data_IF_128198911919
#
_entry.id   IF_128198911919
#
_cell.length_a   1.000
_cell.length_b   1.000
_cell.length_c   1.000
_cell.angle_alpha   90.00
_cell.angle_beta   90.00
_cell.angle_gamma   90.00
#
_symmetry.space_group_name_H-M   'P 1'
#
loop_
_entity.id
_entity.type
_entity.pdbx_description
1 polymer ?
#
# COMPACT_ATOMS: atom_id res chain seq x y z
N UNK A 1 23.58 -25.35 53.34
CA UNK A 1 22.44 -25.80 53.77
C UNK A 1 22.20 -26.99 52.10
N UNK A 2 22.31 -28.05 52.23
CA UNK A 2 21.46 -28.77 50.91
C UNK A 2 20.06 -28.48 50.55
N UNK A 3 19.73 -28.77 49.59
CA UNK A 3 19.81 -30.13 49.07
C UNK A 3 19.33 -30.59 47.86
N UNK A 4 19.69 -31.06 47.12
CA UNK A 4 19.25 -31.79 45.41
C UNK A 4 17.91 -31.48 44.69
N UNK A 5 18.04 -32.00 43.44
CA UNK A 5 17.12 -32.09 42.72
C UNK A 5 17.35 -33.34 40.98
N UNK A 6 17.98 -34.28 41.00
CA UNK A 6 18.53 -35.14 39.88
C UNK A 6 17.37 -34.70 39.51
N UNK A 7 17.53 -34.95 37.48
CA UNK A 7 16.64 -35.83 36.70
C UNK A 7 17.16 -35.27 35.25
N UNK A 8 17.35 -36.57 33.98
CA UNK A 8 17.00 -36.74 33.12
C UNK A 8 17.73 -36.35 31.93
N UNK A 9 19.13 -37.21 32.02
CA UNK A 9 19.99 -37.48 30.90
C UNK A 9 20.09 -39.18 30.94
N UNK A 10 19.19 -39.53 30.66
CA UNK A 10 19.38 -41.30 30.06
C UNK A 10 18.61 -41.38 28.75
N UNK A 11 18.46 -40.83 27.80
CA UNK A 11 17.28 -40.90 27.02
C UNK A 11 17.94 -41.29 25.33
N UNK A 12 18.93 -40.36 25.44
CA UNK A 12 19.27 -40.25 24.12
C UNK A 12 20.50 -41.43 23.91
N UNK A 13 21.57 -41.93 24.27
CA UNK A 13 22.30 -43.34 24.68
C UNK A 13 21.52 -44.55 23.91
N UNK A 14 20.94 -44.88 24.54
CA UNK A 14 19.79 -46.10 24.32
C UNK A 14 19.76 -46.39 22.51
N UNK A 15 18.91 -45.35 22.19
CA UNK A 15 18.02 -45.32 20.61
C UNK A 15 19.54 -45.46 19.44
N UNK A 16 21.19 -44.61 19.87
CA UNK A 16 21.69 -45.22 19.46
C UNK A 16 22.97 -46.20 19.33
N UNK A 17 22.63 -46.99 20.10
CA UNK A 17 22.99 -48.44 20.40
C UNK A 17 22.21 -49.68 20.33
N UNK A 18 20.80 -48.66 19.91
CA UNK A 18 19.65 -49.85 19.38
C UNK A 18 20.10 -50.22 18.26
N UNK A 19 19.92 -48.80 17.28
CA UNK A 19 20.61 -48.83 16.08
C UNK A 19 21.58 -49.34 15.79
N UNK A 20 22.34 -49.17 16.15
CA UNK A 20 24.01 -49.92 16.04
C UNK A 20 23.62 -51.36 16.16
N UNK A 21 23.07 -52.06 17.19
CA UNK A 21 22.70 -53.71 17.43
C UNK A 21 21.89 -54.14 16.19
N UNK A 22 20.60 -53.33 15.65
CA UNK A 22 19.89 -53.91 14.99
C UNK A 22 20.75 -53.72 13.75
N UNK A 23 21.43 -52.33 13.02
CA UNK A 23 22.95 -52.76 11.87
C UNK A 23 23.60 -54.05 11.68
N UNK A 24 24.08 -54.10 13.03
CA UNK A 24 25.27 -55.53 13.52
C UNK A 24 23.84 -56.68 12.92
N UNK A 25 22.99 -56.68 13.44
CA UNK A 25 21.94 -58.01 13.02
C UNK A 25 21.84 -58.12 11.96
N UNK A 26 21.73 -57.37 10.74
CA UNK A 26 21.11 -57.35 9.10
C UNK A 26 22.15 -57.63 8.73
N UNK A 27 23.01 -56.72 9.09
CA UNK A 27 24.64 -57.19 8.76
C UNK A 27 25.12 -58.74 8.28
N UNK A 28 24.72 -59.29 9.85
CA UNK A 28 25.09 -60.47 9.74
C UNK A 28 24.13 -61.58 9.41
N UNK A 29 22.69 -61.30 8.51
CA UNK A 29 21.77 -61.97 8.24
C UNK A 29 22.42 -61.97 6.21
N UNK A 30 22.49 -60.88 6.26
CA UNK A 30 23.14 -60.19 4.82
C UNK A 30 24.47 -61.63 4.22
N UNK A 31 25.17 -61.59 5.68
CA UNK A 31 26.42 -62.35 5.21
C UNK A 31 25.70 -63.92 5.09
N UNK A 32 24.95 -64.36 6.13
CA UNK A 32 24.24 -65.25 6.10
C UNK A 32 23.62 -66.16 4.58
N UNK A 33 22.81 -65.16 3.86
CA UNK A 33 22.54 -65.50 2.66
C UNK A 33 22.88 -65.12 2.12
N UNK A 34 24.56 -64.37 1.78
CA UNK A 34 24.88 -64.32 0.90
C UNK A 34 26.11 -65.85 0.53
N UNK A 35 26.63 -66.55 1.93
CA UNK A 35 27.28 -67.59 2.26
C UNK A 35 26.35 -69.10 1.47
N UNK A 36 25.13 -68.77 2.13
CA UNK A 36 24.26 -69.93 1.90
C UNK A 36 23.90 -69.77 0.25
N UNK A 37 24.11 -68.43 -0.31
CA UNK A 37 23.93 -68.39 -2.33
C UNK A 37 24.95 -69.14 -2.81
N UNK A 38 26.08 -68.29 -2.58
CA UNK A 38 27.56 -69.10 -3.14
C UNK A 38 27.52 -71.01 -2.79
N UNK A 39 27.13 -71.44 -1.41
CA UNK A 39 27.33 -72.43 -1.49
C UNK A 39 26.23 -73.83 -2.37
N UNK A 40 24.84 -72.92 -2.59
CA UNK A 40 23.83 -73.76 -3.31
C UNK A 40 24.12 -73.15 -4.55
N UNK A 41 24.94 -72.11 -5.39
CA UNK A 41 25.49 -71.84 -6.61
C UNK A 41 26.94 -72.67 -6.99
N UNK A 42 27.61 -72.92 -6.27
CA UNK A 42 28.84 -74.44 -5.66
C UNK A 42 28.49 -75.46 -6.24
N UNK A 43 27.30 -75.66 -5.57
CA UNK A 43 26.33 -77.68 -5.69
C UNK A 43 25.89 -77.19 -6.82
N UNK A 44 25.14 -76.74 -7.55
CA UNK A 44 24.30 -76.68 -8.50
C UNK A 44 25.38 -76.54 -10.03
N UNK A 45 26.78 -76.19 -9.99
CA UNK A 45 27.71 -76.41 -10.48
C UNK A 45 28.49 -77.17 -10.71
N UNK A 46 28.51 -77.87 -9.74
CA UNK A 46 29.30 -79.21 -9.29
C UNK A 46 28.11 -80.18 -10.20
N UNK A 47 27.17 -79.90 -10.15
CA UNK A 47 26.15 -81.27 -10.40
C UNK A 47 26.08 -80.53 -11.93
N UNK A 48 26.21 -79.70 -12.54
CA UNK A 48 25.96 -79.26 -13.66
C UNK A 48 27.00 -80.23 -14.73
N UNK A 49 28.48 -79.70 -13.76
CA UNK A 49 29.79 -80.04 -13.99
C UNK A 49 29.54 -81.52 -14.73
N UNK A 50 29.12 -82.29 -13.44
CA UNK A 50 29.35 -83.88 -13.63
C UNK A 50 28.12 -84.16 -14.56
N UNK A 51 27.41 -83.79 -14.59
CA UNK A 51 25.69 -83.92 -15.89
C UNK A 51 26.61 -83.94 -17.34
N UNK A 52 27.10 -82.70 -17.48
CA UNK A 52 27.63 -82.29 -18.35
C UNK A 52 29.06 -83.65 -19.12
N UNK A 53 30.07 -83.69 -17.81
CA UNK A 53 30.81 -84.48 -18.49
C UNK A 53 30.33 -85.65 -18.60
N UNK A 54 29.37 -86.21 -18.32
CA UNK A 54 28.35 -87.53 -18.93
C UNK A 54 27.30 -87.50 -19.59
N UNK A 55 26.90 -86.12 -20.49
CA UNK A 55 26.45 -86.51 -21.77
C UNK A 55 27.48 -85.99 -22.93
N UNK A 56 28.74 -85.39 -22.65
CA UNK A 56 29.13 -84.92 -24.65
C UNK A 56 29.69 -86.67 -25.10
N UNK A 57 29.93 -87.53 -24.23
CA UNK A 57 30.28 -88.50 -24.80
C UNK A 57 28.84 -89.74 -25.49
N UNK A 58 27.94 -89.00 -24.73
CA UNK A 58 26.88 -89.92 -25.56
C UNK A 58 25.89 -89.75 -26.32
N UNK A 59 25.57 -90.42 -27.67
CA UNK A 59 24.73 -90.47 -28.27
C UNK A 59 23.36 -90.71 -27.97
N UNK A 60 22.99 -89.56 -27.82
CA UNK A 60 21.29 -88.94 -27.83
C UNK A 60 20.94 -89.54 -26.42
N UNK A 61 21.53 -89.81 -25.31
CA UNK A 61 20.40 -90.75 -24.62
C UNK A 61 20.76 -90.35 -23.27
N UNK A 62 19.63 -89.40 -22.39
CA UNK A 62 20.08 -89.55 -21.19
C UNK A 62 19.99 -90.52 -19.81
N UNK A 63 19.49 -91.07 -20.44
CA UNK A 63 19.57 -92.67 -19.01
C UNK A 63 20.59 -93.54 -18.95
N UNK A 64 21.60 -93.23 -19.80
CA UNK A 64 22.90 -94.14 -19.85
C UNK A 64 24.06 -93.46 -19.17
N UNK A 65 23.35 -92.14 -18.74
CA UNK A 65 24.54 -91.31 -17.74
C UNK A 65 25.15 -91.56 -16.82
N UNK A 66 24.99 -93.15 -15.93
CA UNK A 66 25.46 -93.68 -14.71
C UNK A 66 26.56 -94.74 -15.16
N UNK A 67 26.69 -95.18 -16.81
CA UNK A 67 27.55 -96.04 -16.93
C UNK A 67 29.06 -96.09 -16.82
N UNK A 68 29.55 -94.68 -17.05
CA UNK A 68 30.81 -94.41 -18.19
C UNK A 68 31.78 -94.12 -16.99
N UNK A 69 32.97 -94.27 -17.67
CA UNK A 69 34.30 -94.25 -16.94
C UNK A 69 34.66 -92.89 -17.80
N UNK A 70 35.04 -91.90 -16.85
CA UNK A 70 35.00 -90.29 -17.71
C UNK A 70 37.22 -90.14 -17.85
N UNK A 71 36.77 -89.65 -19.30
CA UNK A 71 38.25 -89.73 -19.62
C UNK A 71 39.01 -88.12 -19.24
N UNK A 72 40.23 -88.13 -19.32
CA UNK A 72 40.73 -87.12 -19.10
C UNK A 72 40.18 -85.43 -19.77
N UNK A 73 40.24 -85.63 -21.33
CA UNK A 73 39.30 -84.11 -21.64
C UNK A 73 38.15 -83.90 -22.06
N UNK A 74 37.74 -84.79 -21.41
CA UNK A 74 35.88 -84.95 -21.00
C UNK A 74 35.26 -83.70 -19.75
N UNK A 75 36.57 -83.77 -18.48
CA UNK A 75 36.24 -82.89 -18.07
C UNK A 75 36.55 -81.70 -18.17
N UNK A 76 37.72 -81.49 -19.31
CA UNK A 76 37.86 -79.84 -20.06
C UNK A 76 36.82 -79.44 -20.81
N UNK A 77 35.86 -79.83 -21.47
CA UNK A 77 35.04 -79.66 -22.26
C UNK A 77 33.62 -79.47 -21.58
N UNK A 78 33.56 -80.40 -20.43
CA UNK A 78 32.70 -80.18 -19.65
C UNK A 78 32.54 -78.65 -18.80
N UNK A 79 33.61 -78.87 -17.82
CA UNK A 79 34.26 -77.12 -17.47
C UNK A 79 33.60 -76.10 -18.18
N UNK A 80 33.77 -76.20 -19.50
CA UNK A 80 34.59 -74.97 -20.52
C UNK A 80 32.31 -74.89 -20.36
N UNK A 81 31.25 -76.00 -20.49
CA UNK A 81 30.13 -75.58 -21.16
C UNK A 81 29.45 -75.20 -19.58
N UNK A 82 29.99 -75.59 -18.67
CA UNK A 82 29.75 -75.29 -16.95
C UNK A 82 29.62 -74.12 -16.58
N UNK A 83 31.05 -73.24 -16.99
CA UNK A 83 31.18 -71.91 -16.91
C UNK A 83 30.75 -71.01 -17.60
N UNK A 84 30.47 -71.20 -18.90
CA UNK A 84 29.42 -70.57 -19.77
C UNK A 84 27.89 -70.49 -19.64
N UNK A 85 27.67 -71.47 -18.77
CA UNK A 85 26.12 -71.75 -18.23
C UNK A 85 25.91 -71.07 -17.03
N UNK A 86 27.20 -70.83 -16.03
CA UNK A 86 26.70 -69.93 -14.36
C UNK A 86 27.09 -68.87 -14.83
N UNK A 87 27.80 -68.52 -16.24
CA UNK A 87 28.17 -67.36 -16.21
C UNK A 87 26.53 -66.66 -16.71
N UNK A 88 26.18 -67.45 -17.91
CA UNK A 88 25.06 -66.76 -18.38
C UNK A 88 23.96 -66.70 -17.21
N UNK A 89 23.84 -67.53 -16.26
CA UNK A 89 22.52 -67.34 -15.40
C UNK A 89 22.85 -65.98 -14.51
N UNK A 90 24.63 -65.86 -13.64
CA UNK A 90 24.52 -65.24 -13.38
C UNK A 90 24.59 -63.46 -14.08
N UNK A 91 25.00 -63.43 -15.35
CA UNK A 91 24.82 -62.17 -16.42
C UNK A 91 23.40 -61.85 -16.52
N UNK A 92 22.29 -62.99 -16.95
CA UNK A 92 20.63 -62.52 -16.86
C UNK A 92 20.25 -62.19 -15.23
N UNK A 93 20.63 -63.07 -14.54
CA UNK A 93 20.17 -62.39 -13.15
C UNK A 93 20.58 -60.90 -12.72
N UNK A 94 21.84 -60.71 -13.22
CA UNK A 94 22.06 -59.43 -12.62
C UNK A 94 21.26 -58.46 -13.79
N UNK A 95 21.79 -58.78 -15.15
CA UNK A 95 20.51 -57.90 -16.27
C UNK A 95 19.26 -57.73 -15.16
N UNK A 96 18.50 -58.80 -15.12
CA UNK A 96 17.18 -58.64 -14.76
C UNK A 96 17.20 -57.55 -13.27
N UNK A 97 17.96 -57.87 -12.76
CA UNK A 97 17.87 -57.10 -11.51
C UNK A 97 17.96 -55.07 -11.59
N UNK A 98 19.05 -55.44 -12.39
CA UNK A 98 19.58 -53.69 -13.32
C UNK A 98 18.08 -53.18 -13.79
N UNK A 99 17.59 -53.71 -14.75
CA UNK A 99 16.15 -54.02 -15.47
C UNK A 99 15.09 -53.32 -14.36
N UNK A 100 14.96 -54.71 -13.13
CA UNK A 100 13.99 -54.16 -11.83
C UNK A 100 14.24 -52.64 -11.72
N UNK A 101 15.24 -52.55 -10.81
CA UNK A 101 15.84 -51.15 -10.80
C UNK A 101 15.91 -49.81 -11.09
N UNK A 102 16.17 -50.05 -12.61
CA UNK A 102 15.58 -49.00 -13.57
C UNK A 102 14.10 -48.62 -13.75
N UNK A 103 13.27 -50.01 -13.83
CA UNK A 103 12.08 -49.17 -13.63
C UNK A 103 11.48 -48.78 -12.20
N UNK A 104 11.73 -48.98 -10.79
CA UNK A 104 11.74 -48.83 -9.99
C UNK A 104 12.39 -47.36 -10.14
N UNK A 105 13.62 -46.71 -10.24
CA UNK A 105 14.03 -45.52 -10.55
C UNK A 105 13.34 -44.92 -11.72
N UNK A 106 12.79 -45.61 -12.49
CA UNK A 106 11.84 -44.22 -13.29
C UNK A 106 10.57 -44.02 -13.04
N UNK A 107 10.03 -44.87 -12.06
CA UNK A 107 8.81 -44.69 -11.18
C UNK A 107 8.72 -43.48 -10.42
N UNK A 108 9.95 -43.67 -8.90
CA UNK A 108 10.24 -42.95 -8.27
C UNK A 108 10.71 -41.48 -8.77
N UNK A 109 10.73 -40.98 -10.34
CA UNK A 109 11.28 -40.22 -10.86
C UNK A 109 9.96 -39.66 -11.14
N UNK A 110 9.07 -39.92 -11.98
CA UNK A 110 7.86 -39.30 -12.17
C UNK A 110 7.18 -39.44 -10.95
N UNK A 111 7.13 -40.01 -9.87
CA UNK A 111 6.21 -39.51 -8.75
C UNK A 111 6.91 -38.32 -8.19
N UNK A 112 8.18 -38.46 -7.88
CA UNK A 112 8.74 -37.36 -7.63
C UNK A 112 8.95 -35.75 -8.34
N UNK A 113 8.63 -35.80 -9.65
CA UNK A 113 8.24 -35.05 -10.37
C UNK A 113 6.60 -34.56 -10.41
N UNK A 114 5.81 -35.46 -10.01
CA UNK A 114 4.12 -35.46 -9.79
C UNK A 114 3.89 -34.73 -8.57
N UNK A 115 4.68 -35.28 -7.81
CA UNK A 115 4.49 -34.10 -6.44
C UNK A 115 5.22 -32.94 -6.07
N UNK A 116 6.68 -32.97 -6.78
CA UNK A 116 7.15 -31.52 -7.33
C UNK A 116 5.88 -30.41 -7.66
N UNK A 117 5.16 -30.80 -8.63
CA UNK A 117 3.97 -30.14 -9.29
C UNK A 117 3.23 -30.11 -8.70
N UNK A 118 2.57 -30.78 -7.79
CA UNK A 118 1.39 -30.63 -6.97
C UNK A 118 1.36 -29.96 -5.62
N UNK A 119 3.50 -29.61 -5.23
CA UNK A 119 3.48 -28.48 -3.83
C UNK A 119 3.46 -27.41 -4.91
N UNK A 120 3.98 -27.15 -5.73
CA UNK A 120 4.37 -26.11 -6.25
C UNK A 120 3.08 -25.13 -6.57
N UNK A 121 2.17 -26.11 -7.02
CA UNK A 121 0.66 -25.46 -7.72
C UNK A 121 0.16 -25.16 -6.09
N UNK A 122 0.23 -26.26 -5.17
CA UNK A 122 -0.46 -25.90 -3.84
C UNK A 122 0.16 -24.93 -3.22
N UNK A 123 1.12 -24.33 -3.24
CA UNK A 123 2.19 -23.30 -2.80
C UNK A 123 1.21 -21.90 -3.08
N UNK A 124 1.23 -21.98 -5.02
CA UNK A 124 0.89 -20.81 -5.62
C UNK A 124 -0.73 -20.24 -5.24
N UNK A 125 -1.49 -21.55 -5.14
CA UNK A 125 -2.40 -21.18 -4.38
C UNK A 125 -2.71 -21.00 -3.40
N UNK A 126 -1.84 -21.62 -2.06
CA UNK A 126 -1.80 -20.99 -0.80
C UNK A 126 -1.64 -18.69 -0.99
N UNK A 127 -0.59 -19.03 -1.68
CA UNK A 127 0.04 -17.83 -1.66
C UNK A 127 -1.71 -16.36 -2.25
N UNK A 128 -2.06 -17.24 -3.47
CA UNK A 128 -3.50 -16.32 -4.00
C UNK A 128 -4.78 -16.18 -2.58
N UNK A 129 -5.02 -17.52 -1.99
CA UNK A 129 -5.63 -17.01 -0.87
C UNK A 129 -5.51 -16.50 0.04
N UNK A 130 -4.16 -16.73 0.26
CA UNK A 130 -4.17 -15.64 1.64
C UNK A 130 -4.15 -14.22 1.39
N UNK A 131 -3.41 -14.14 0.03
CA UNK A 131 -4.11 -12.30 -0.58
C UNK A 131 -5.29 -11.57 -0.54
N UNK A 132 -6.61 -13.22 -1.05
CA UNK A 132 -7.84 -12.93 -1.35
C UNK A 132 -8.16 -12.81 0.24
N UNK A 133 -7.91 -13.37 1.09
CA UNK A 133 -7.92 -13.41 2.96
C UNK A 133 -7.66 -11.77 3.68
N UNK A 134 -6.48 -11.33 2.90
CA UNK A 134 -6.22 -10.22 3.58
C UNK A 134 -6.69 -8.90 3.38
N UNK A 135 -7.28 -9.12 1.41
CA UNK A 135 -8.12 -8.15 1.11
C UNK A 135 -9.39 -8.18 1.36
N UNK A 136 -10.14 -9.79 2.14
CA UNK A 136 -11.01 -9.62 2.74
C UNK A 136 -11.41 -8.65 4.01
N UNK A 137 -10.16 -9.26 4.87
CA UNK A 137 -10.27 -8.57 6.33
C UNK A 137 -10.02 -7.00 6.12
N UNK A 138 -9.45 -6.19 5.21
CA UNK A 138 -9.08 -5.03 5.20
C UNK A 138 -10.68 -4.43 4.66
N UNK A 139 -11.39 -5.06 3.68
CA UNK A 139 -12.85 -4.69 3.76
C UNK A 139 -13.74 -4.59 4.63
N UNK A 140 -13.01 -5.81 5.36
CA UNK A 140 -14.28 -5.70 6.53
C UNK A 140 -14.21 -4.36 7.46
N UNK A 141 -12.60 -4.32 7.95
CA UNK A 141 -12.42 -3.52 8.71
C UNK A 141 -12.53 -1.52 8.17
N UNK A 142 -12.81 -1.44 6.52
CA UNK A 142 -13.53 -0.43 6.27
C UNK A 142 -15.20 -0.45 6.69
N UNK A 143 -15.31 -1.65 5.97
CA UNK A 143 -17.00 -1.55 6.90
C UNK A 143 -17.04 -1.11 8.26
N UNK A 144 -16.40 -1.44 8.91
CA UNK A 144 -16.53 -0.90 10.54
C UNK A 144 -15.44 0.30 10.64
N UNK A 145 -14.49 1.01 10.08
CA UNK A 145 -14.85 1.90 10.59
C UNK A 145 -15.98 2.93 9.70
N UNK A 146 -16.22 2.84 8.55
CA UNK A 146 -17.30 3.67 8.05
C UNK A 146 -18.34 3.63 8.77
N UNK A 147 -18.81 2.74 9.82
CA UNK A 147 -19.99 2.60 10.83
C UNK A 147 -19.62 3.13 11.87
N UNK A 148 -18.28 2.96 12.35
CA UNK A 148 -17.68 4.30 13.60
C UNK A 148 -17.85 5.70 13.19
N UNK A 149 -17.80 6.05 11.92
CA UNK A 149 -17.81 7.37 11.73
C UNK A 149 -19.48 8.09 11.84
N UNK A 150 -20.23 7.14 11.13
CA UNK A 150 -21.75 7.30 11.27
C UNK A 150 -22.42 7.08 12.81
N UNK A 151 -21.08 6.73 13.49
CA UNK A 151 -22.04 7.01 14.98
C UNK A 151 -22.16 7.75 15.71
N UNK A 152 -23.79 8.17 16.83
CA UNK A 152 -24.23 8.82 17.11
C UNK A 152 -22.94 9.35 18.27
N UNK A 153 -22.12 8.76 18.89
CA UNK A 153 -21.26 9.09 19.72
C UNK A 153 -19.81 9.97 19.33
N UNK A 154 -19.82 11.05 19.36
CA UNK A 154 -18.71 11.48 18.77
C UNK A 154 -17.03 10.89 19.47
N UNK A 155 -17.17 10.59 20.36
CA UNK A 155 -15.74 9.50 20.83
C UNK A 155 -15.60 8.07 19.48
N UNK A 156 -16.92 7.68 19.27
CA UNK A 156 -16.58 6.32 18.06
C UNK A 156 -16.64 7.11 17.30
N UNK A 157 -17.01 8.19 16.62
CA UNK A 157 -16.65 8.86 15.26
C UNK A 157 -15.01 8.93 15.03
N UNK A 158 -14.27 9.80 16.43
CA UNK A 158 -13.34 9.71 16.21
C UNK A 158 -12.31 8.98 16.07
N UNK A 159 -12.60 7.52 16.57
CA UNK A 159 -11.97 6.01 16.65
C UNK A 159 -11.96 5.89 15.18
N UNK A 160 -13.23 5.70 14.03
CA UNK A 160 -13.46 5.52 12.81
C UNK A 160 -12.63 6.62 11.94
N UNK A 161 -12.02 7.90 12.41
CA UNK A 161 -11.10 8.46 11.67
C UNK A 161 -9.79 7.89 11.63
N UNK A 162 -9.37 7.73 13.07
CA UNK A 162 -8.60 6.69 13.02
C UNK A 162 -8.11 5.54 12.28
N UNK A 163 -9.07 4.69 12.54
CA UNK A 163 -9.32 3.52 11.86
C UNK A 163 -9.18 3.50 10.08
N UNK A 164 -9.99 4.47 9.80
CA UNK A 164 -10.11 4.76 8.27
C UNK A 164 -8.91 5.34 7.93
N UNK A 165 -7.86 6.24 8.41
CA UNK A 165 -6.74 6.98 8.10
C UNK A 165 -5.72 5.19 8.44
N UNK A 166 -5.77 4.74 9.68
CA UNK A 166 -4.84 3.30 9.67
C UNK A 166 -4.82 1.66 8.31
N UNK A 167 -6.26 2.35 8.20
CA UNK A 167 -6.36 1.35 6.45
C UNK A 167 -6.25 1.62 5.50
N UNK A 168 -6.08 3.04 5.07
CA UNK A 168 -5.29 3.50 4.19
C UNK A 168 -4.09 3.23 4.12
N UNK A 169 -3.65 3.45 5.13
CA UNK A 169 -2.06 3.07 5.36
C UNK A 169 -1.75 1.71 5.17
N UNK A 170 -3.07 0.64 5.53
CA UNK A 170 -2.72 -0.39 5.01
C UNK A 170 -2.88 -1.30 4.29
N UNK A 171 -3.43 -0.21 3.22
CA UNK A 171 -3.61 -0.16 1.76
C UNK A 171 -2.31 0.41 0.77
N UNK A 172 -1.97 1.36 1.09
CA UNK A 172 -0.91 2.01 0.97
C UNK A 172 0.66 0.92 0.43
N UNK A 173 0.23 0.35 1.57
CA UNK A 173 1.64 -0.77 1.75
C UNK A 173 1.51 -1.29 0.94
N UNK A 174 0.16 -2.24 0.11
CA UNK A 174 0.02 -2.86 -0.84
C UNK A 174 -0.10 -2.64 -2.41
N UNK A 175 0.19 -1.07 -1.96
CA UNK A 175 0.52 -1.07 -3.69
C UNK A 175 -0.87 -0.50 -4.72
N UNK A 176 -2.48 -0.70 -3.37
CA UNK A 176 -3.34 -0.52 -3.75
C UNK A 176 -4.06 1.22 -3.23
N UNK A 177 -3.23 1.79 -4.42
CA UNK A 177 -3.80 2.82 -4.42
C UNK A 177 -5.21 3.80 -4.67
N UNK A 178 -5.76 2.75 -5.47
CA UNK A 178 -7.51 3.13 -6.06
C UNK A 178 -8.34 2.96 -4.44
N UNK A 179 -7.80 2.04 -3.43
CA UNK A 179 -8.42 1.78 -2.33
C UNK A 179 -8.16 2.82 -1.11
N UNK A 180 -6.95 3.25 -1.15
CA UNK A 180 -6.24 4.65 -0.34
C UNK A 180 -7.12 5.54 -0.85
N UNK A 181 -7.62 6.32 -1.67
CA UNK A 181 -8.57 7.22 -2.65
C UNK A 181 -9.98 7.24 -1.59
N UNK A 182 -10.27 5.77 -2.01
CA UNK A 182 -11.88 5.57 -1.91
C UNK A 182 -11.84 5.66 0.27
N UNK A 183 -10.44 5.67 0.83
CA UNK A 183 -10.69 5.90 2.38
C UNK A 183 -10.53 7.29 2.75
N UNK A 184 -9.58 7.80 1.56
CA UNK A 184 -9.65 9.37 1.60
C UNK A 184 -11.11 9.98 1.34
N UNK A 185 -11.40 9.51 0.10
CA UNK A 185 -12.73 10.04 -0.17
C UNK A 185 -14.22 9.95 1.36
N UNK A 186 -14.41 8.86 1.42
CA UNK A 186 -15.08 9.13 3.24
C UNK A 186 -14.67 10.15 3.96
N UNK A 187 -13.39 10.29 4.02
CA UNK A 187 -12.91 10.99 5.09
C UNK A 187 -13.70 12.70 4.65
N UNK A 188 -12.95 12.91 3.27
CA UNK A 188 -13.14 14.22 2.71
C UNK A 188 -14.83 14.08 2.53
N UNK A 189 -15.44 13.31 2.27
CA UNK A 189 -17.25 13.17 2.09
C UNK A 189 -18.17 13.77 3.49
N UNK A 190 -17.24 12.93 4.52
CA UNK A 190 -17.60 13.29 6.01
C UNK A 190 -17.58 14.94 6.33
N UNK A 191 -16.21 15.75 5.73
CA UNK A 191 -16.16 17.01 6.05
C UNK A 191 -17.08 17.93 5.02
N UNK A 192 -17.67 17.58 3.81
CA UNK A 192 -18.61 17.59 3.23
C UNK A 192 -20.31 17.92 3.87
N UNK A 193 -20.57 16.88 4.68
CA UNK A 193 -21.87 16.66 5.13
C UNK A 193 -22.16 18.10 5.63
N UNK A 194 -23.73 18.90 5.74
CA UNK A 194 -24.31 19.67 6.46
C UNK A 194 -23.52 20.26 7.94
N UNK A 195 -22.88 21.09 7.94
CA UNK A 195 -22.06 22.08 9.16
C UNK A 195 -22.83 23.13 9.99
N UNK A 196 -22.98 23.59 11.24
CA UNK A 196 -23.23 24.39 11.47
C UNK A 196 -22.29 24.93 12.42
N UNK A 197 -21.39 25.53 12.71
CA UNK A 197 -20.19 25.70 13.56
C UNK A 197 -20.89 26.50 14.81
N UNK A 198 -21.77 27.26 14.63
CA UNK A 198 -22.50 27.38 15.76
C UNK A 198 -22.82 26.39 16.95
N UNK A 199 -22.82 25.37 16.39
CA UNK A 199 -23.56 23.90 17.18
C UNK A 199 -22.17 23.13 17.30
N UNK A 200 -21.15 23.34 16.60
CA UNK A 200 -20.07 22.18 16.59
C UNK A 200 -19.71 22.19 17.88
N UNK A 201 -19.91 22.58 19.28
CA UNK A 201 -18.98 22.10 20.35
C UNK A 201 -20.48 21.88 21.05
N UNK A 202 -21.69 21.52 21.04
CA UNK A 202 -22.83 21.35 21.42
C UNK A 202 -23.40 20.43 21.85
N UNK A 203 -23.59 19.57 22.91
CA UNK A 203 -24.21 18.37 23.04
C UNK A 203 -25.84 18.30 22.78
N UNK A 204 -26.20 19.54 21.97
CA UNK A 204 -27.50 19.62 21.02
C UNK A 204 -27.49 18.53 19.96
N UNK A 205 -28.54 17.78 20.01
CA UNK A 205 -28.76 16.42 18.83
C UNK A 205 -29.57 17.09 17.78
N UNK A 206 -30.83 17.86 18.76
CA UNK A 206 -32.23 18.37 17.56
C UNK A 206 -32.76 19.70 18.22
N UNK A 207 -32.77 20.61 17.01
CA UNK A 207 -33.86 21.61 17.30
C UNK A 207 -34.93 21.82 16.79
N UNK A 208 -35.68 22.10 17.49
CA UNK A 208 -37.44 22.37 16.65
C UNK A 208 -38.20 23.51 16.61
N UNK A 209 -37.74 24.25 15.44
CA UNK A 209 -38.45 25.48 15.10
C UNK A 209 -39.64 25.67 14.64
N UNK A 210 -40.78 26.53 15.78
CA UNK A 210 -41.94 26.40 15.14
C UNK A 210 -42.21 27.98 15.22
N UNK A 211 -42.60 27.97 13.44
CA UNK A 211 -43.16 29.27 12.73
C UNK A 211 -44.50 29.02 12.80
N UNK A 212 -45.30 30.29 12.85
CA UNK A 212 -46.68 30.47 13.02
C UNK A 212 -47.09 30.96 11.41
N UNK A 213 -47.94 29.65 10.92
CA UNK A 213 -48.07 29.86 9.78
C UNK A 213 -49.05 31.39 9.62
N UNK A 214 -48.33 32.42 9.06
CA UNK A 214 -48.71 33.42 8.73
C UNK A 214 -49.41 32.97 7.23
N UNK A 215 -50.99 33.08 6.87
CA UNK A 215 -51.59 33.35 5.96
C UNK A 215 -53.08 33.73 5.82
N UNK A 216 -52.81 34.84 4.97
CA UNK A 216 -54.13 35.92 5.15
C UNK A 216 -55.70 35.32 4.69
N UNK A 217 -55.75 34.21 5.27
CA UNK A 217 -57.20 33.87 4.75
C UNK A 217 -58.52 33.30 5.83
N UNK A 218 -59.08 34.50 6.15
CA UNK A 218 -59.91 34.38 7.34
C UNK A 218 -60.48 32.68 7.82
N UNK A 219 -60.59 31.51 6.80
CA UNK A 219 -60.87 30.50 6.87
C UNK A 219 -59.84 29.41 6.76
N UNK A 220 -58.58 29.72 6.94
CA UNK A 220 -57.46 28.52 7.30
C UNK A 220 -57.04 28.13 8.53
N UNK A 221 -57.00 26.82 8.98
CA UNK A 221 -57.16 26.46 10.17
C UNK A 221 -55.35 27.02 11.07
N UNK A 222 -55.61 27.40 12.63
CA UNK A 222 -53.87 28.10 12.35
C UNK A 222 -53.75 26.62 12.53
N UNK A 223 -52.22 26.33 11.80
CA UNK A 223 -51.21 26.00 11.51
C UNK A 223 -50.11 26.67 12.00
N UNK A 224 -48.93 25.55 12.49
CA UNK A 224 -47.78 25.97 12.99
C UNK A 224 -47.02 24.72 12.18
N UNK A 225 -45.75 25.41 11.18
CA UNK A 225 -44.50 24.66 10.60
C UNK A 225 -43.58 24.59 11.14
N UNK A 226 -43.22 23.26 11.49
CA UNK A 226 -41.99 22.60 12.46
C UNK A 226 -41.03 22.43 11.66
N UNK A 227 -40.16 23.14 11.46
CA UNK A 227 -38.55 23.01 10.87
C UNK A 227 -37.74 22.37 11.89
N UNK A 228 -37.41 20.80 11.44
CA UNK A 228 -36.27 19.98 12.64
C UNK A 228 -35.34 19.92 11.98
N UNK A 229 -34.37 20.03 12.62
CA UNK A 229 -32.91 20.06 12.52
C UNK A 229 -32.23 19.23 13.80
N UNK A 230 -31.49 18.28 12.72
CA UNK A 230 -30.57 17.33 13.64
C UNK A 230 -29.35 17.45 13.53
N UNK A 231 -28.77 18.09 14.74
CA UNK A 231 -26.91 17.75 14.97
C UNK A 231 -26.26 16.79 15.52
N UNK A 232 -24.96 16.74 14.71
CA UNK A 232 -24.38 16.18 15.14
C UNK A 232 -23.41 16.13 16.28
N UNK A 233 -23.53 15.65 17.66
CA UNK A 233 -22.85 16.28 18.53
C UNK A 233 -21.67 16.24 18.61
N UNK A 234 -20.73 17.35 18.98
CA UNK A 234 -19.40 17.87 19.05
C UNK A 234 -18.71 17.19 17.42
N UNK A 235 -19.30 17.63 16.61
CA UNK A 235 -19.20 17.33 15.06
C UNK A 235 -17.53 18.16 15.24
N UNK A 236 -17.62 19.52 15.56
CA UNK A 236 -16.40 20.42 15.41
C UNK A 236 -14.85 19.26 15.59
N UNK A 237 -15.01 18.83 16.57
CA UNK A 237 -13.75 17.42 16.77
C UNK A 237 -13.61 16.18 16.18
N UNK A 238 -14.36 15.63 15.71
CA UNK A 238 -14.89 15.15 14.78
C UNK A 238 -14.13 15.66 13.29
N UNK A 239 -14.67 16.44 13.00
CA UNK A 239 -13.73 17.25 11.90
C UNK A 239 -12.08 17.85 11.39
N UNK A 240 -11.96 18.47 13.16
CA UNK A 240 -10.62 18.44 13.43
C UNK A 240 -9.51 17.81 13.16
N UNK A 241 -10.18 16.48 13.83
CA UNK A 241 -9.58 15.14 13.71
C UNK A 241 -9.41 14.42 12.41
N UNK A 242 -10.62 15.05 11.70
CA UNK A 242 -10.03 14.41 9.70
C UNK A 242 -9.05 15.54 9.36
N UNK A 243 -9.30 16.59 9.65
CA UNK A 243 -8.21 17.40 8.75
C UNK A 243 -6.65 17.47 9.57
N UNK A 244 -6.44 17.01 10.82
CA UNK A 244 -5.33 16.57 11.21
C UNK A 244 -5.16 15.46 11.20
N UNK A 245 -5.55 14.08 10.90
CA UNK A 245 -5.13 12.73 10.17
C UNK A 245 -4.33 13.63 8.80
N UNK A 246 -5.63 13.79 7.89
CA UNK A 246 -5.23 14.25 6.59
C UNK A 246 -4.09 15.02 6.35
N UNK A 247 -3.61 16.02 7.15
CA UNK A 247 -2.45 17.10 7.10
C UNK A 247 -1.27 16.31 8.15
N UNK A 248 -1.25 15.45 8.51
CA UNK A 248 -0.20 14.48 9.12
C UNK A 248 0.32 13.48 7.87
N UNK A 249 -0.31 13.28 6.88
CA UNK A 249 0.09 12.33 6.02
C UNK A 249 0.22 12.63 5.27
N UNK A 250 0.65 14.07 4.69
CA UNK A 250 0.97 14.97 3.76
C UNK A 250 2.22 16.09 4.10
N UNK A 251 2.44 15.75 5.68
CA UNK A 251 3.83 16.97 5.95
C UNK A 251 4.86 16.44 4.88
N UNK A 252 5.81 17.17 4.43
CA UNK A 252 7.02 17.51 3.76
C UNK A 252 7.70 16.67 4.02
N UNK A 253 8.17 16.16 5.18
CA UNK A 253 9.23 15.88 5.97
C UNK A 253 9.13 14.04 6.15
N UNK A 254 8.39 13.09 5.63
CA UNK A 254 8.11 12.08 5.33
C UNK A 254 7.94 11.65 4.01
N UNK A 255 8.05 10.00 4.10
CA UNK A 255 7.20 9.36 2.62
C UNK A 255 5.57 9.61 2.81
N UNK A 256 5.53 10.21 1.65
CA UNK A 256 4.20 10.72 1.62
C UNK A 256 2.65 9.80 1.32
N UNK A 257 2.60 8.91 1.65
CA UNK A 257 1.41 8.07 1.20
C UNK A 257 0.17 8.15 0.64
N UNK A 258 0.29 9.58 1.07
CA UNK A 258 -1.58 10.57 0.60
C UNK A 258 -1.16 11.17 -0.11
N UNK A 259 -0.08 11.90 -0.78
CA UNK A 259 0.41 12.94 -1.23
C UNK A 259 -0.55 13.00 -2.64
N UNK A 260 -0.42 12.18 -3.48
CA UNK A 260 -0.48 11.28 -4.60
C UNK A 260 -2.02 11.61 -4.68
N UNK A 261 -2.82 11.35 -4.10
CA UNK A 261 -4.09 10.96 -3.87
C UNK A 261 -5.18 12.35 -4.20
N UNK A 262 -5.91 12.60 -4.81
CA UNK A 262 -7.08 13.71 -4.95
C UNK A 262 -7.85 13.92 -3.53
N UNK A 263 -7.97 15.25 -3.64
CA UNK A 263 -9.01 15.68 -2.13
C UNK A 263 -9.87 16.51 -2.66
N UNK A 264 -11.58 16.44 -2.52
CA UNK A 264 -12.51 16.58 -2.52
C UNK A 264 -12.94 17.19 -1.14
N UNK A 265 -12.72 18.82 -0.96
CA UNK A 265 -12.95 19.48 -0.03
C UNK A 265 -14.21 20.15 0.16
N UNK A 266 -15.03 20.28 -1.33
CA UNK A 266 -16.09 21.27 -2.07
C UNK A 266 -17.20 21.23 -1.11
N UNK A 267 -17.44 22.70 -0.97
CA UNK A 267 -18.70 23.09 0.63
C UNK A 267 -18.24 22.81 1.82
N UNK A 268 -16.83 22.50 2.34
CA UNK A 268 -16.40 21.79 3.59
C UNK A 268 -16.17 23.18 4.43
N UNK A 269 -16.89 23.35 6.02
CA UNK A 269 -16.54 24.00 6.66
C UNK A 269 -15.53 23.55 7.40
N UNK A 270 -14.51 24.78 7.69
CA UNK A 270 -13.15 23.87 7.91
C UNK A 270 -13.13 24.80 9.22
N UNK A 271 -12.79 24.72 10.56
CA UNK A 271 -12.37 25.30 11.78
C UNK A 271 -11.08 25.27 12.38
N UNK A 272 -10.42 26.65 12.15
CA UNK A 272 -8.62 26.17 12.40
C UNK A 272 -7.70 24.93 11.56
N UNK A 273 -8.05 25.21 10.42
CA UNK A 273 -7.52 25.03 9.28
C UNK A 273 -5.75 24.87 9.40
N UNK A 274 -5.12 23.80 9.30
CA UNK A 274 -3.71 24.03 9.66
C UNK A 274 -3.28 23.21 7.97
N UNK A 275 -2.83 23.58 6.84
CA UNK A 275 -2.32 22.95 5.95
C UNK A 275 -0.92 23.39 5.81
N UNK A 276 -0.01 24.06 6.70
CA UNK A 276 1.23 24.32 6.78
C UNK A 276 2.34 22.95 6.31
N UNK A 277 3.22 23.51 5.33
CA UNK A 277 4.55 22.55 4.83
C UNK A 277 3.64 21.00 4.39
N UNK A 278 2.25 20.97 4.35
CA UNK A 278 2.03 19.98 3.12
C UNK A 278 2.27 19.76 1.89
N UNK A 279 2.26 18.69 1.51
CA UNK A 279 2.46 18.23 0.00
C UNK A 279 1.12 17.71 -1.00
N UNK A 280 0.31 17.91 -1.62
CA UNK A 280 -0.63 17.89 -2.40
C UNK A 280 0.51 17.46 -3.72
N UNK A 281 0.45 16.31 -4.24
CA UNK A 281 1.06 15.75 -5.36
C UNK A 281 -0.07 15.53 -6.15
N UNK A 282 -1.69 15.16 -5.75
CA UNK A 282 -3.28 14.87 -6.44
C UNK A 282 -3.35 16.20 -6.37
N UNK A 283 -4.84 16.32 -6.79
CA UNK A 283 -5.30 17.67 -7.16
C UNK A 283 -6.57 17.64 -5.47
N UNK A 284 -6.29 19.35 -5.19
CA UNK A 284 -6.79 19.97 -4.16
C UNK A 284 -7.88 20.72 -4.54
N UNK A 285 -9.39 20.14 -4.07
CA UNK A 285 -10.42 21.04 -4.37
C UNK A 285 -11.14 21.55 -2.86
N UNK A 286 -10.88 22.82 -2.80
CA UNK A 286 -11.71 23.61 -1.92
C UNK A 286 -12.53 24.92 -2.29
N UNK A 287 -13.52 24.23 -3.78
CA UNK A 287 -14.30 25.08 -4.44
C UNK A 287 -15.83 25.47 -3.39
N UNK A 288 -15.52 26.26 -2.73
CA UNK A 288 -17.05 26.93 -1.79
C UNK A 288 -16.78 26.59 -0.84
N UNK A 289 -15.25 26.30 -0.10
CA UNK A 289 -15.40 25.95 1.13
C UNK A 289 -15.22 26.77 1.65
N UNK A 290 -15.80 26.96 3.17
CA UNK A 290 -15.12 27.88 4.22
C UNK A 290 -14.76 27.92 5.41
N UNK A 291 -13.66 28.72 5.75
CA UNK A 291 -12.36 28.65 6.58
C UNK A 291 -12.62 29.60 7.81
N UNK A 292 -13.48 29.23 9.12
CA UNK A 292 -13.36 29.56 10.12
C UNK A 292 -11.57 29.98 11.37
N UNK A 293 -11.48 30.93 11.47
CA UNK A 293 -10.38 30.70 12.53
C UNK A 293 -9.98 31.46 13.74
N UNK A 294 -9.93 31.07 15.34
CA UNK A 294 -9.68 32.17 15.57
C UNK A 294 -8.56 32.60 16.02
N UNK A 295 -7.51 32.40 14.96
CA UNK A 295 -6.28 32.68 14.86
C UNK A 295 -5.87 32.65 13.75
N UNK A 296 -5.71 32.01 12.86
CA UNK A 296 -5.25 31.23 11.72
C UNK A 296 -5.61 30.37 10.50
N UNK A 297 -6.13 30.96 9.82
CA UNK A 297 -6.26 29.50 8.51
C UNK A 297 -4.82 29.45 7.88
N UNK A 298 -4.10 28.69 7.71
CA UNK A 298 -2.33 28.48 7.62
C UNK A 298 -2.48 26.96 6.65
N UNK A 299 -1.91 27.95 5.62
CA UNK A 299 -0.89 27.15 4.14
C UNK A 299 0.42 27.24 3.67
N UNK A 300 1.00 28.13 4.76
CA UNK A 300 1.95 28.62 5.26
C UNK A 300 3.30 27.27 4.21
N UNK A 301 4.04 27.70 3.62
CA UNK A 301 4.79 26.96 2.79
C UNK A 301 4.97 25.09 2.42
N UNK A 302 3.28 25.45 2.07
CA UNK A 302 2.88 24.22 1.54
C UNK A 302 3.33 23.86 -0.25
N UNK A 303 3.05 22.95 -0.81
CA UNK A 303 3.04 22.78 -1.60
C UNK A 303 2.45 22.04 -2.86
N UNK A 304 1.47 22.30 -3.94
CA UNK A 304 0.57 21.74 -4.50
C UNK A 304 1.20 21.61 -5.96
N UNK A 305 1.48 20.85 -6.37
CA UNK A 305 1.67 19.68 -7.05
C UNK A 305 0.86 19.71 -8.40
N UNK A 306 0.00 19.01 -7.77
CA UNK A 306 -1.48 18.85 -8.59
C UNK A 306 -2.20 19.69 -8.56
N UNK A 307 -3.51 20.01 -9.24
CA UNK A 307 -3.99 21.40 -9.33
C UNK A 307 -4.93 22.04 -7.93
N UNK A 308 -5.18 23.38 -7.59
CA UNK A 308 -5.12 23.83 -6.55
C UNK A 308 -6.58 24.73 -6.42
N UNK A 309 -8.10 24.40 -6.33
CA UNK A 309 -9.01 24.81 -6.54
C UNK A 309 -9.48 25.89 -5.27
N UNK A 310 -9.68 26.74 -5.27
CA UNK A 310 -10.27 27.70 -3.81
C UNK A 310 -11.79 28.69 -4.66
N UNK A 311 -12.07 27.63 -5.70
CA UNK A 311 -13.22 28.72 -6.65
C UNK A 311 -14.50 29.36 -5.93
N UNK A 312 -14.54 30.27 -5.32
CA UNK A 312 -15.92 30.71 -4.07
C UNK A 312 -15.88 30.19 -3.11
N UNK A 313 -14.55 30.24 -2.79
CA UNK A 313 -14.10 29.65 -1.26
C UNK A 313 -14.19 31.29 -0.31
N UNK A 314 -14.02 31.23 0.90
CA UNK A 314 -14.52 31.94 1.64
C UNK A 314 -13.69 32.06 3.17
N UNK A 315 -12.67 32.87 2.95
CA UNK A 315 -11.94 32.65 4.11
C UNK A 315 -12.27 33.82 5.35
N UNK A 316 -12.93 33.31 6.61
CA UNK A 316 -13.34 34.10 7.48
C UNK A 316 -12.49 34.14 8.20
N UNK A 317 -12.47 35.50 9.16
CA UNK A 317 -11.90 35.97 10.33
C UNK A 317 -10.64 36.12 10.25
N UNK A 318 -9.64 35.54 11.36
CA UNK A 318 -8.49 36.69 11.38
C UNK A 318 -7.41 36.94 10.28
N UNK A 319 -6.92 35.83 10.09
CA UNK A 319 -5.72 35.97 9.34
C UNK A 319 -5.15 34.56 8.29
N UNK A 320 -5.34 34.67 7.30
CA UNK A 320 -5.45 33.55 5.87
C UNK A 320 -3.72 34.15 5.34
N UNK A 321 -2.96 32.66 5.48
CA UNK A 321 -2.08 32.97 5.33
C UNK A 321 -1.30 32.01 4.42
N UNK A 322 -0.75 31.98 2.81
CA UNK A 322 -0.47 31.68 1.98
C UNK A 322 1.01 32.07 1.87
N UNK A 323 1.66 32.64 2.87
CA UNK A 323 3.10 32.61 2.75
C UNK A 323 4.10 31.83 2.39
N UNK A 324 5.01 31.68 1.35
CA UNK A 324 5.91 30.86 1.05
C UNK A 324 5.40 29.43 0.26
N UNK A 325 3.61 29.54 -0.05
CA UNK A 325 3.28 28.45 -0.67
C UNK A 325 3.51 28.27 -2.07
N UNK A 326 3.72 27.51 -2.40
CA UNK A 326 4.20 27.17 -4.05
C UNK A 326 3.02 26.12 -4.83
N UNK A 327 2.43 26.91 -5.75
CA UNK A 327 1.76 25.90 -6.39
C UNK A 327 2.24 25.92 -8.30
N UNK A 328 2.67 24.83 -8.16
CA UNK A 328 3.39 24.33 -9.39
C UNK A 328 2.30 24.34 -10.63
N UNK A 329 0.92 23.69 -10.30
CA UNK A 329 0.17 23.81 -11.57
C UNK A 329 -0.90 25.14 -11.56
N UNK A 330 -2.06 24.46 -12.04
CA UNK A 330 -2.61 26.17 -11.90
C UNK A 330 -3.48 25.86 -10.85
N UNK A 331 -4.36 27.27 -10.05
CA UNK A 331 -4.37 27.62 -8.69
C UNK A 331 -5.49 28.68 -9.29
N UNK A 332 -6.33 28.25 -8.72
CA UNK A 332 -7.91 28.90 -8.92
C UNK A 332 -8.22 29.46 -7.67
N UNK A 333 -8.68 30.95 -7.89
CA UNK A 333 -9.23 31.39 -6.70
C UNK A 333 -10.10 32.58 -7.62
N UNK A 334 -10.52 31.98 -8.15
CA UNK A 334 -11.51 33.05 -8.99
C UNK A 334 -13.28 33.06 -8.23
N UNK A 335 -13.89 34.06 -7.86
CA UNK A 335 -14.53 34.60 -6.80
C UNK A 335 -14.12 34.16 -5.55
N UNK A 336 -13.27 34.27 -5.20
CA UNK A 336 -12.65 33.98 -3.69
C UNK A 336 -12.70 35.08 -3.20
N UNK A 337 -13.23 34.81 -1.26
CA UNK A 337 -13.39 35.99 -0.85
C UNK A 337 -12.37 35.89 0.70
N UNK A 338 -11.70 37.11 0.98
CA UNK A 338 -10.95 36.97 1.93
C UNK A 338 -11.53 38.39 3.11
N UNK A 339 -11.77 37.95 4.25
CA UNK A 339 -12.32 38.62 5.04
C UNK A 339 -10.95 38.89 6.28
N UNK A 340 -11.16 39.62 7.23
CA UNK A 340 -10.66 39.94 8.07
C UNK A 340 -9.10 40.94 8.57
N UNK A 341 -7.98 40.73 9.39
CA UNK A 341 -7.14 41.67 9.35
C UNK A 341 -5.88 41.55 7.77
N UNK A 342 -5.43 40.15 7.86
CA UNK A 342 -4.69 40.16 6.73
C UNK A 342 -4.98 38.48 6.04
N UNK A 343 -4.51 39.27 4.75
CA UNK A 343 -4.73 38.53 3.66
C UNK A 343 -3.13 37.88 3.07
N UNK A 344 -2.30 37.06 3.58
CA UNK A 344 -0.76 37.33 3.27
C UNK A 344 -0.75 36.33 2.31
N UNK A 345 -0.10 36.63 0.98
CA UNK A 345 0.42 35.52 0.14
C UNK A 345 2.26 35.64 0.14
N UNK A 346 3.04 36.87 0.46
CA UNK A 346 3.69 36.78 0.90
C UNK A 346 5.36 35.84 0.34
N UNK A 347 5.92 35.90 -0.64
CA UNK A 347 6.97 35.08 -0.51
C UNK A 347 6.39 33.40 -1.91
N UNK A 348 4.93 33.23 -2.10
CA UNK A 348 4.45 32.03 -2.71
C UNK A 348 4.41 32.85 -4.14
N UNK A 349 4.64 31.41 -4.60
CA UNK A 349 4.69 31.38 -6.35
C UNK A 349 3.69 30.41 -6.66
N UNK A 350 3.62 30.76 -7.94
CA UNK A 350 1.93 30.65 -8.90
C UNK A 350 3.25 30.42 -9.70
N UNK A 351 3.39 28.83 -10.36
CA UNK A 351 4.58 28.64 -11.61
C UNK A 351 3.50 27.94 -12.08
N UNK A 352 2.39 27.55 -12.31
CA UNK A 352 1.43 26.92 -13.40
C UNK A 352 -0.16 28.23 -13.75
N UNK A 353 0.73 29.36 -13.10
CA UNK A 353 -0.61 30.10 -13.19
C UNK A 353 -1.25 30.33 -12.05
N UNK A 354 -2.32 31.80 -12.00
CA UNK A 354 -3.34 31.72 -10.96
C UNK A 354 -4.10 32.68 -11.52
N UNK A 355 -5.66 32.22 -11.15
CA UNK A 355 -6.71 33.16 -11.71
C UNK A 355 -6.92 33.44 -10.34
N UNK A 356 -7.21 34.48 -10.38
CA UNK A 356 -8.44 35.49 -9.31
C UNK A 356 -9.53 36.48 -10.07
N UNK A 357 -10.01 36.06 -11.14
CA UNK A 357 -10.95 36.82 -11.40
C UNK A 357 -12.13 36.62 -10.78
N UNK A 358 -12.69 38.40 -10.57
CA UNK A 358 -13.61 38.56 -9.43
C UNK A 358 -13.88 38.06 -8.17
N UNK A 359 -12.36 37.74 -7.75
CA UNK A 359 -12.10 37.86 -6.10
C UNK A 359 -12.07 38.78 -5.24
N UNK A 360 -12.48 38.53 -4.37
CA UNK A 360 -13.25 39.79 -3.19
C UNK A 360 -11.82 40.19 -2.00
N UNK A 361 -10.90 40.88 -2.07
CA UNK A 361 -10.65 41.18 -0.63
C UNK A 361 -10.98 42.26 -0.01
N UNK A 362 -11.46 41.64 1.38
CA UNK A 362 -12.39 42.95 2.17
C UNK A 362 -11.65 42.79 3.65
N UNK A 363 -10.18 41.88 3.28
CA UNK A 363 -9.03 42.17 4.83
C UNK A 363 -8.55 43.58 5.08
N UNK A 364 -8.03 43.88 5.84
CA UNK A 364 -7.98 44.96 6.22
C UNK A 364 -6.79 45.58 5.55
N UNK A 365 -5.49 44.34 5.78
CA UNK A 365 -4.24 44.01 4.84
C UNK A 365 -4.33 43.12 3.90
N UNK A 366 -3.61 43.27 2.49
CA UNK A 366 -3.39 42.32 1.45
C UNK A 366 -2.56 42.65 1.12
N UNK A 367 -1.02 40.65 1.41
CA UNK A 367 0.03 41.30 0.64
C UNK A 367 0.59 40.56 -0.25
N UNK A 368 0.97 40.73 -1.37
CA UNK A 368 2.06 39.91 -2.33
C UNK A 368 2.91 40.23 -2.63
N UNK A 369 3.94 40.03 -1.22
CA UNK A 369 5.28 40.76 -1.47
C UNK A 369 5.75 39.92 -1.86
N UNK A 370 7.13 40.20 -2.74
CA UNK A 370 8.36 38.98 -2.87
C UNK A 370 7.67 37.74 -3.86
N UNK A 371 6.71 38.10 -4.51
CA UNK A 371 5.90 36.52 -5.17
C UNK A 371 6.52 36.52 -6.53
N UNK A 372 6.46 34.98 -6.90
CA UNK A 372 6.84 34.76 -8.47
C UNK A 372 4.97 34.26 -8.76
N UNK A 373 4.80 35.47 -10.10
CA UNK A 373 3.45 34.76 -10.44
C UNK A 373 4.03 34.72 -12.55
N UNK A 374 4.27 33.64 -12.73
CA UNK A 374 4.32 33.13 -13.95
C UNK A 374 2.92 33.33 -15.18
N UNK A 375 2.03 33.82 -14.59
CA UNK A 375 0.92 34.15 -14.90
C UNK A 375 -0.41 34.01 -14.05
N UNK A 376 -1.11 35.21 -14.26
CA UNK A 376 -1.96 35.62 -13.18
C UNK A 376 -2.80 36.59 -12.89
N UNK A 377 -4.35 36.25 -13.27
CA UNK A 377 -5.45 36.75 -13.80
C UNK A 377 -6.52 37.57 -12.75
N UNK A 378 -6.41 38.70 -12.37
CA UNK A 378 -7.19 39.87 -11.76
C UNK A 378 -8.16 40.32 -12.40
N UNK A 379 -8.81 39.99 -13.13
CA UNK A 379 -10.00 40.74 -13.60
C UNK A 379 -10.96 40.55 -12.97
N UNK A 380 -11.79 41.61 -12.70
CA UNK A 380 -12.95 41.82 -12.15
C UNK A 380 -12.70 41.69 -10.09
N UNK A 381 -11.69 41.64 -10.08
CA UNK A 381 -10.82 41.67 -8.90
C UNK A 381 -11.11 42.64 -7.92
N UNK A 382 -11.98 42.72 -6.68
CA UNK A 382 -12.40 44.10 -5.81
C UNK A 382 -11.46 43.90 -4.78
N UNK A 383 -10.42 44.89 -4.78
CA UNK A 383 -9.94 45.61 -3.48
C UNK A 383 -10.10 46.21 -2.73
N UNK A 384 -10.55 45.91 -1.68
CA UNK A 384 -11.77 46.87 -0.18
C UNK A 384 -10.59 47.06 0.85
N UNK A 385 -9.51 46.27 0.82
CA UNK A 385 -8.37 46.40 1.66
C UNK A 385 -7.94 47.73 1.88
N UNK A 386 -7.63 48.22 3.24
CA UNK A 386 -7.01 49.84 3.25
C UNK A 386 -5.53 49.78 2.47
N UNK A 387 -4.42 48.27 2.65
CA UNK A 387 -3.19 48.67 1.98
C UNK A 387 -3.58 47.60 0.96
N UNK A 388 -3.31 47.17 -0.15
CA UNK A 388 -2.63 46.02 -0.71
C UNK A 388 -1.16 46.17 -1.30
N UNK A 389 -0.43 45.18 -1.27
CA UNK A 389 0.96 45.42 -1.50
C UNK A 389 1.29 44.46 -2.83
N UNK A 390 1.82 44.70 -3.97
CA UNK A 390 2.60 43.98 -4.92
C UNK A 390 3.94 44.29 -4.96
N UNK A 391 4.92 45.00 -3.55
CA UNK A 391 6.04 44.75 -3.71
C UNK A 391 7.16 43.84 -3.90
N UNK A 392 8.26 44.24 -4.56
CA UNK A 392 9.49 43.74 -4.81
C UNK A 392 9.32 41.96 -5.45
N UNK A 393 8.05 42.51 -6.33
CA UNK A 393 8.09 40.70 -7.08
C UNK A 393 9.07 40.13 -7.73
N UNK A 394 9.27 38.36 -7.30
CA UNK A 394 10.76 38.16 -7.57
C UNK A 394 10.82 37.65 -9.49
N UNK A 395 9.25 37.29 -9.71
CA UNK A 395 8.71 37.09 -11.18
C UNK A 395 7.40 37.72 -11.41
N UNK A 396 7.39 38.70 -12.21
CA UNK A 396 6.20 39.15 -12.62
C UNK A 396 5.83 38.93 -14.04
N UNK A 397 5.64 37.56 -14.99
CA UNK A 397 5.29 37.66 -16.05
C UNK A 397 3.83 36.75 -15.98
N UNK A 398 2.88 37.60 -17.44
CA UNK A 398 1.88 37.65 -17.64
C UNK A 398 0.85 37.92 -17.02
N UNK A 399 1.01 39.04 -15.84
CA UNK A 399 0.15 39.32 -14.87
C UNK A 399 -0.57 40.19 -15.64
N UNK A 400 -2.44 40.44 -15.06
CA UNK A 400 -3.02 40.98 -16.12
C UNK A 400 -3.91 41.45 -14.98
N UNK A 401 -4.46 42.98 -15.13
CA UNK A 401 -5.46 43.81 -14.35
C UNK A 401 -6.20 44.64 -15.07
N UNK A 402 -7.24 45.15 -14.41
CA UNK A 402 -8.16 45.79 -15.47
C UNK A 402 -7.73 47.44 -15.90
N UNK A 403 -6.86 47.76 -15.27
CA UNK A 403 -5.59 49.09 -15.64
C UNK A 403 -4.76 48.95 -16.28
N UNK A 404 -4.26 47.69 -16.80
CA UNK A 404 -2.97 46.93 -17.86
C UNK A 404 -2.84 48.06 -19.43
N UNK A 405 -4.13 48.31 -19.65
CA UNK A 405 -3.65 49.27 -20.61
C UNK A 405 -4.23 50.44 -20.17
N UNK A 406 -4.40 51.32 -18.87
CA UNK A 406 -4.43 52.59 -18.20
C UNK A 406 -4.08 52.48 -16.91
N UNK A 407 -3.00 52.64 -16.41
CA UNK A 407 -2.95 53.11 -14.82
C UNK A 407 -3.29 53.69 -14.33
N UNK A 408 -4.00 54.79 -14.94
CA UNK A 408 -4.85 55.74 -13.71
C UNK A 408 -5.93 55.25 -13.46
N UNK A 409 -6.35 54.02 -14.06
CA UNK A 409 -7.29 53.34 -13.01
C UNK A 409 -7.22 52.22 -12.10
N UNK A 410 -5.38 52.64 -11.70
CA UNK A 410 -5.14 51.97 -10.31
C UNK A 410 -5.72 52.27 -9.62
N UNK A 411 -6.59 51.62 -8.40
CA UNK A 411 -6.77 52.01 -7.18
C UNK A 411 -5.06 52.51 -6.37
N UNK A 412 -5.60 53.30 -5.42
CA UNK A 412 -4.49 53.96 -4.49
C UNK A 412 -4.37 52.87 -4.00
N UNK A 413 -5.20 52.45 -3.07
CA UNK A 413 -4.60 51.52 -2.19
C UNK A 413 -3.49 50.37 -2.64
N UNK A 414 -3.52 50.61 -3.95
CA UNK A 414 -2.64 49.39 -4.37
C UNK A 414 -0.78 49.80 -4.85
N UNK A 415 -0.31 49.61 -3.79
CA UNK A 415 1.24 49.27 -3.78
C UNK A 415 1.97 48.70 -4.64
N UNK A 416 2.98 48.52 -5.55
CA UNK A 416 3.87 50.47 -5.27
C UNK A 416 2.83 51.14 -6.39
N UNK A 417 3.54 52.44 -6.20
CA UNK A 417 2.37 53.83 -6.96
C UNK A 417 2.99 53.39 -8.35
N UNK A 418 4.06 53.32 -8.90
CA UNK A 418 4.66 52.91 -10.35
C UNK A 418 4.22 51.41 -10.71
N UNK A 419 3.11 51.55 -11.60
CA UNK A 419 3.41 50.14 -11.92
C UNK A 419 3.09 50.04 -13.66
N UNK A 420 3.32 48.48 -14.09
CA UNK A 420 3.77 47.51 -13.03
C UNK A 420 5.13 47.45 -11.88
N UNK A 421 4.99 46.85 -11.39
CA UNK A 421 5.75 46.87 -10.07
C UNK A 421 7.23 46.62 -11.01
N UNK A 422 8.26 46.80 -10.28
CA UNK A 422 9.29 46.38 -11.16
C UNK A 422 9.68 44.97 -10.06
N UNK A 423 10.74 43.84 -11.11
CA UNK A 423 11.17 42.88 -10.72
C UNK A 423 12.33 42.58 -9.73
N UNK A 424 12.53 42.37 -8.37
CA UNK A 424 13.83 42.24 -7.39
C UNK A 424 14.95 41.50 -8.16
N UNK A 425 15.55 42.38 -8.82
CA UNK A 425 16.40 42.08 -9.30
C UNK A 425 17.86 41.31 -8.86
N UNK A 426 17.80 39.75 -9.36
CA UNK A 426 18.52 39.03 -9.11
C UNK A 426 19.94 39.76 -8.91
N UNK A 427 20.81 39.91 -8.00
CA UNK A 427 21.88 40.81 -7.69
C UNK A 427 22.91 40.01 -8.77
N UNK A 428 23.13 40.32 -9.79
CA UNK A 428 24.69 40.17 -10.33
C UNK A 428 25.33 40.87 -10.02
N UNK A 429 25.99 41.63 -8.63
CA UNK A 429 27.24 41.26 -8.44
C UNK A 429 28.24 40.40 -9.08
N UNK A 430 28.32 39.93 -10.40
CA UNK A 430 29.75 39.99 -10.80
C UNK A 430 30.58 41.11 -11.14
N UNK A 431 30.81 42.23 -10.55
CA UNK A 431 32.02 42.96 -10.60
C UNK A 431 33.22 42.09 -10.61
N UNK A 432 33.96 42.27 -12.50
CA UNK A 432 35.50 41.66 -11.79
C UNK A 432 36.12 42.11 -10.90
N UNK A 433 37.21 41.51 -10.63
CA UNK A 433 38.09 42.36 -10.15
C UNK A 433 38.95 42.75 -10.57
N UNK A 434 39.26 43.97 -10.58
CA UNK A 434 40.20 45.00 -10.64
C UNK A 434 41.44 45.53 -9.83
N UNK A 435 42.23 43.84 -10.32
CA UNK A 435 43.79 44.42 -9.75
C UNK A 435 44.15 45.05 -8.36
#
# INVERSE_FOLDING_TARGET
MNIAGHAGRNGLDGDQDATIRESDRDGRKLLLWSLFGIALTSLASLILLSFFARMIDGKGSWWKIFEHKLNQGDWFEASRATVALVALAVAGGAAYLAYRRQLTADQNQRTAAETLLVTANAYKLSVERHDIEQQRELRIRFREAATQLAHPSPAVRIAGVYAMGALADDWHSRDRQDEVQVCIDVLCGYLRLPYLREHGDSHLTKRVISRPRNNLDRNSARGAVEDHFEYRQNDREVRQTIVKVIASRLKKDEEHPWSICDFDFSDAVFENANFSEVLFEGNANFDGAEFYSDKWTVFMGSIFEGDASFDGAKFHEKETLFMWTLFKEAANFNNAEFYGDLTAFDGAAFAGGALFRKAKFYSTDTFFTGMVFAGAMFNEATFMSERVKFDDPKIWRGVDFDWNDDASKKPSNILPSDWPPKELGLGTDNSPEKS
#
